data_IF_156776541524
#
_entry.id   IF_156776541524
#
_cell.length_a   1.000
_cell.length_b   1.000
_cell.length_c   1.000
_cell.angle_alpha   90.00
_cell.angle_beta   90.00
_cell.angle_gamma   90.00
#
_symmetry.space_group_name_H-M   'P 1'
#
loop_
_entity.id
_entity.type
_entity.pdbx_description
1 polymer ?
#
# COMPACT_ATOMS: atom_id res chain seq x y z
N UNK A 1 39.60 -12.92 -12.46
CA UNK A 1 38.79 -12.40 -11.72
C UNK A 1 38.91 -11.79 -10.46
N UNK A 2 38.14 -10.76 -10.59
CA UNK A 2 37.98 -9.32 -9.59
C UNK A 2 37.93 -10.10 -8.10
N UNK A 3 38.28 -9.38 -6.95
CA UNK A 3 38.16 -10.11 -5.78
C UNK A 3 36.72 -9.32 -5.21
N UNK A 4 36.49 -10.35 -4.32
CA UNK A 4 35.29 -9.27 -3.68
C UNK A 4 35.06 -8.47 -2.73
N UNK A 5 36.16 -7.38 -2.50
CA UNK A 5 36.62 -5.90 -2.17
C UNK A 5 36.28 -4.94 -3.15
N UNK A 6 36.38 -5.12 -4.57
CA UNK A 6 36.23 -4.39 -5.87
C UNK A 6 34.52 -4.26 -6.03
N UNK A 7 33.91 -5.38 -5.66
CA UNK A 7 32.66 -5.32 -5.97
C UNK A 7 31.87 -4.34 -4.46
N UNK A 8 32.31 -4.78 -4.08
CA UNK A 8 31.55 -3.59 -2.57
C UNK A 8 32.18 -2.46 -2.44
N UNK A 9 33.85 -1.96 -3.06
CA UNK A 9 33.85 -0.45 -3.25
C UNK A 9 33.08 0.56 -4.51
N UNK A 10 32.95 -0.76 -5.30
CA UNK A 10 31.67 -0.30 -6.31
C UNK A 10 30.40 0.43 -6.24
N UNK A 11 30.08 -0.77 -4.86
CA UNK A 11 28.61 -0.69 -4.71
C UNK A 11 28.44 0.68 -3.44
N UNK A 12 30.12 0.66 -3.03
CA UNK A 12 29.49 2.36 -1.75
C UNK A 12 29.60 3.47 -2.27
N UNK A 13 30.55 3.21 -3.59
CA UNK A 13 30.77 4.64 -4.74
C UNK A 13 29.73 4.94 -5.19
N UNK A 14 28.46 4.39 -5.86
CA UNK A 14 27.05 4.78 -6.14
C UNK A 14 25.74 4.66 -5.32
N UNK A 15 26.16 4.42 -3.79
CA UNK A 15 24.93 4.62 -2.81
C UNK A 15 25.26 5.92 -1.89
N UNK A 16 26.62 6.29 -1.73
CA UNK A 16 26.42 7.32 -0.82
C UNK A 16 26.56 8.38 -1.50
N UNK A 17 25.88 8.95 -2.71
CA UNK A 17 25.30 10.19 -3.34
C UNK A 17 24.14 10.55 -2.86
N UNK A 18 23.09 9.25 -2.99
CA UNK A 18 22.06 8.91 -2.67
C UNK A 18 21.41 8.90 -1.42
N UNK A 19 22.13 8.54 -0.37
CA UNK A 19 22.29 8.60 1.33
C UNK A 19 22.93 9.92 1.53
N UNK A 20 23.64 10.92 0.89
CA UNK A 20 23.96 12.13 1.39
C UNK A 20 23.05 12.95 0.66
N UNK A 21 21.63 13.24 -0.41
CA UNK A 21 20.83 13.56 -0.33
C UNK A 21 19.76 13.91 0.32
N UNK A 22 19.62 12.61 0.85
CA UNK A 22 18.81 12.51 2.46
C UNK A 22 19.13 13.46 3.28
N UNK A 23 20.10 13.44 3.66
CA UNK A 23 21.28 14.44 4.51
C UNK A 23 20.81 15.77 4.03
N UNK A 24 20.81 16.38 3.07
CA UNK A 24 20.54 17.97 2.26
C UNK A 24 18.87 18.79 2.78
N UNK A 25 18.22 17.26 2.88
CA UNK A 25 16.87 17.83 3.38
C UNK A 25 16.75 18.32 4.25
N UNK A 26 17.95 17.54 5.76
CA UNK A 26 18.06 18.33 6.95
C UNK A 26 18.78 19.89 6.29
N UNK A 27 19.60 20.28 6.21
CA UNK A 27 20.09 21.85 5.71
C UNK A 27 18.62 22.52 5.50
N UNK A 28 17.34 22.42 4.78
CA UNK A 28 16.62 23.23 4.65
C UNK A 28 15.83 23.81 5.87
N UNK A 29 15.97 22.51 7.02
CA UNK A 29 15.10 23.23 8.47
C UNK A 29 16.23 23.74 9.34
N UNK A 30 17.00 24.31 8.87
CA UNK A 30 18.32 25.18 9.42
C UNK A 30 18.21 26.69 9.20
N UNK A 31 17.45 26.84 8.52
CA UNK A 31 16.89 28.44 8.24
C UNK A 31 15.84 28.57 9.54
N UNK A 32 15.28 27.63 10.06
CA UNK A 32 14.36 27.99 11.19
C UNK A 32 15.10 27.44 12.41
N UNK A 33 16.02 28.83 12.66
CA UNK A 33 16.48 28.60 14.61
C UNK A 33 16.45 29.61 14.69
N UNK A 34 14.84 29.56 15.41
CA UNK A 34 13.91 29.93 16.95
C UNK A 34 14.45 29.09 18.10
N UNK A 35 15.30 29.59 18.89
CA UNK A 35 15.54 29.59 20.31
C UNK A 35 14.66 29.87 20.94
N UNK A 36 13.97 28.37 21.37
CA UNK A 36 13.11 28.40 22.50
C UNK A 36 12.38 27.00 22.80
N UNK A 37 13.12 26.11 23.66
CA UNK A 37 11.94 25.48 24.81
C UNK A 37 11.21 24.54 23.61
N UNK A 38 11.48 24.05 22.60
CA UNK A 38 11.08 23.14 21.83
C UNK A 38 11.13 21.33 22.47
N UNK A 39 10.43 20.48 22.80
CA UNK A 39 10.41 19.22 23.05
C UNK A 39 10.95 18.07 21.55
N UNK A 40 12.27 18.18 22.07
CA UNK A 40 12.96 17.41 21.44
C UNK A 40 12.68 16.25 20.64
N UNK A 41 12.45 15.72 19.31
CA UNK A 41 11.31 14.69 18.95
C UNK A 41 11.98 13.28 19.76
N UNK A 42 11.03 12.21 19.88
CA UNK A 42 11.73 11.36 20.45
C UNK A 42 12.68 10.06 19.78
N UNK A 43 13.22 10.47 18.75
CA UNK A 43 14.03 9.87 18.34
C UNK A 43 15.51 10.44 17.56
N UNK A 44 15.75 12.03 18.57
CA UNK A 44 16.96 12.70 18.51
C UNK A 44 17.76 12.22 19.68
N UNK A 45 18.84 11.86 19.02
CA UNK A 45 19.88 11.39 20.19
C UNK A 45 20.13 12.74 21.01
N UNK A 46 20.48 12.41 22.53
CA UNK A 46 21.23 13.29 23.18
C UNK A 46 22.60 13.55 22.86
N UNK A 47 22.92 14.56 23.16
CA UNK A 47 24.61 15.59 22.54
C UNK A 47 25.22 14.35 22.72
N UNK A 48 25.48 14.04 24.00
CA UNK A 48 26.38 13.13 24.03
C UNK A 48 26.29 11.88 23.99
N UNK A 49 25.26 11.17 23.12
CA UNK A 49 24.67 9.75 22.91
C UNK A 49 26.15 8.87 22.36
N UNK A 50 26.05 7.84 22.67
CA UNK A 50 27.18 6.65 22.20
C UNK A 50 25.92 5.50 21.82
N UNK A 51 26.16 5.06 20.84
CA UNK A 51 25.65 3.22 20.36
C UNK A 51 25.96 2.30 21.68
N UNK A 52 24.97 2.16 22.68
CA UNK A 52 24.89 1.14 23.20
C UNK A 52 25.94 -0.08 22.64
N UNK A 53 26.66 -0.80 23.09
CA UNK A 53 27.53 -2.16 22.99
C UNK A 53 27.19 -3.03 23.34
N UNK A 54 26.76 -3.92 21.95
CA UNK A 54 26.19 -5.33 22.14
C UNK A 54 27.15 -6.11 23.12
N UNK A 55 26.18 -7.02 23.88
CA UNK A 55 24.97 -7.15 23.56
C UNK A 55 23.72 -6.39 23.85
N UNK A 56 24.19 -4.99 24.75
CA UNK A 56 23.29 -4.65 25.64
C UNK A 56 21.62 -5.06 25.32
N UNK A 57 21.59 -5.46 26.81
CA UNK A 57 19.90 -5.94 27.46
C UNK A 57 18.96 -5.34 28.31
N UNK A 58 18.10 -4.22 27.48
CA UNK A 58 17.36 -3.79 28.69
C UNK A 58 15.60 -4.61 29.00
N UNK A 59 15.61 -5.30 29.48
CA UNK A 59 14.65 -6.18 29.63
C UNK A 59 13.23 -5.56 30.48
N UNK A 60 13.42 -4.85 31.08
CA UNK A 60 12.71 -4.25 32.06
C UNK A 60 11.87 -3.32 31.85
N UNK A 61 12.27 -2.09 30.85
CA UNK A 61 11.37 -1.43 30.42
C UNK A 61 11.34 -1.31 28.78
N UNK A 62 10.01 -0.16 28.42
CA UNK A 62 9.90 -0.62 26.77
C UNK A 62 10.78 0.82 26.14
N UNK A 63 10.64 1.64 27.51
CA UNK A 63 11.37 3.15 26.96
C UNK A 63 12.53 3.16 27.78
N UNK A 64 14.02 3.68 27.48
CA UNK A 64 14.69 3.69 28.15
C UNK A 64 15.02 4.90 28.93
N UNK A 65 14.47 4.99 30.19
CA UNK A 65 14.79 6.39 30.86
C UNK A 65 16.13 6.66 31.60
N UNK A 66 17.20 6.19 31.23
CA UNK A 66 18.47 6.46 31.53
C UNK A 66 18.91 7.87 30.59
N UNK A 67 19.13 8.97 31.31
CA UNK A 67 19.59 10.09 31.32
C UNK A 67 20.58 10.28 29.69
N UNK A 68 21.57 9.05 29.62
CA UNK A 68 22.49 8.86 28.35
C UNK A 68 21.92 7.83 27.42
N UNK A 69 20.60 7.11 27.96
CA UNK A 69 19.84 6.36 26.89
C UNK A 69 20.69 5.15 26.24
N UNK A 70 21.42 4.67 27.41
CA UNK A 70 22.32 3.39 27.32
C UNK A 70 21.78 2.07 26.73
N UNK A 71 20.60 2.16 26.63
CA UNK A 71 19.72 1.07 25.97
C UNK A 71 18.72 1.66 24.93
N UNK A 72 19.34 2.76 23.94
CA UNK A 72 18.54 2.78 22.91
C UNK A 72 18.88 2.91 22.05
N UNK A 73 18.45 2.83 20.48
CA UNK A 73 19.12 2.50 19.07
C UNK A 73 18.52 3.42 18.32
N UNK A 74 19.38 5.03 17.69
CA UNK A 74 18.67 5.94 17.43
C UNK A 74 19.07 5.37 15.60
N UNK A 75 20.42 4.95 15.52
CA UNK A 75 20.74 5.02 13.94
C UNK A 75 19.99 3.17 13.55
N UNK A 76 19.73 3.34 12.14
CA UNK A 76 19.29 2.25 11.14
C UNK A 76 20.22 1.48 11.16
N UNK A 77 21.42 1.53 10.79
CA UNK A 77 22.44 0.49 10.62
C UNK A 77 22.97 -0.11 12.51
N UNK A 78 22.43 0.55 13.85
CA UNK A 78 22.80 0.20 14.98
C UNK A 78 21.64 -0.74 14.94
N UNK A 79 20.75 -0.67 14.61
CA UNK A 79 19.00 -1.17 14.63
C UNK A 79 19.70 -2.63 13.86
N UNK A 80 20.01 -2.34 12.55
CA UNK A 80 20.02 -3.45 12.02
C UNK A 80 21.42 -4.51 12.55
N UNK A 81 22.39 -4.09 12.72
CA UNK A 81 23.62 -4.76 13.54
C UNK A 81 23.00 -5.83 14.55
N UNK A 82 22.25 -5.09 15.85
CA UNK A 82 21.86 -5.72 16.88
C UNK A 82 21.15 -6.71 16.49
N UNK A 83 20.00 -6.29 15.17
CA UNK A 83 18.99 -7.54 14.91
C UNK A 83 19.31 -8.54 14.12
N UNK A 84 21.06 -8.42 13.47
CA UNK A 84 21.42 -8.89 12.69
C UNK A 84 21.97 -10.66 13.55
N UNK A 85 22.39 -9.88 14.82
CA UNK A 85 23.43 -10.44 15.66
C UNK A 85 22.83 -11.23 16.70
N UNK A 86 21.57 -11.21 17.24
CA UNK A 86 20.66 -11.28 17.70
C UNK A 86 20.25 -12.41 16.91
N UNK A 87 19.96 -12.31 15.67
CA UNK A 87 19.04 -13.37 14.97
C UNK A 87 20.23 -14.34 14.51
N UNK A 88 21.66 -14.21 14.50
CA UNK A 88 22.58 -15.33 14.37
C UNK A 88 22.64 -16.12 16.02
N UNK A 89 22.87 -15.48 16.57
CA UNK A 89 22.83 -15.78 18.57
C UNK A 89 21.35 -17.15 18.26
N UNK A 90 20.48 -16.77 18.22
CA UNK A 90 19.16 -17.52 18.46
C UNK A 90 19.22 -18.43 17.59
N UNK A 91 19.27 -18.01 16.00
CA UNK A 91 19.60 -19.52 15.18
C UNK A 91 20.23 -20.25 15.03
N UNK A 92 21.39 -20.26 15.77
CA UNK A 92 22.60 -20.90 16.26
C UNK A 92 22.01 -21.86 17.57
N UNK A 93 21.57 -21.24 18.23
CA UNK A 93 20.82 -22.06 19.43
C UNK A 93 19.79 -23.01 19.05
N UNK A 94 18.47 -22.43 18.59
CA UNK A 94 17.48 -23.58 18.16
C UNK A 94 18.34 -24.75 17.46
N UNK A 95 19.04 -24.22 16.33
CA UNK A 95 19.61 -25.78 15.39
C UNK A 95 20.06 -26.48 15.83
N UNK A 96 21.31 -26.30 17.07
CA UNK A 96 22.51 -26.58 17.77
C UNK A 96 21.28 -27.53 18.96
N UNK A 97 20.36 -27.01 19.59
CA UNK A 97 18.93 -27.59 19.98
C UNK A 97 18.58 -28.94 19.65
N UNK A 98 18.35 -28.62 18.24
CA UNK A 98 17.78 -29.58 17.22
C UNK A 98 18.71 -30.87 16.86
N UNK A 99 19.97 -30.52 16.87
CA UNK A 99 21.21 -30.87 16.31
C UNK A 99 21.14 -31.94 17.79
N UNK A 100 21.79 -31.56 18.88
CA UNK A 100 21.69 -32.59 20.13
C UNK A 100 20.51 -33.61 19.86
N UNK A 101 19.08 -33.20 19.84
CA UNK A 101 17.86 -34.09 20.18
C UNK A 101 18.04 -35.22 19.23
N UNK A 102 18.42 -35.00 18.15
CA UNK A 102 18.66 -35.98 16.64
C UNK A 102 19.83 -36.64 17.10
N UNK A 103 20.57 -36.24 17.79
CA UNK A 103 22.47 -37.20 18.28
C UNK A 103 21.47 -37.76 19.54
N UNK A 104 21.01 -37.58 20.42
CA UNK A 104 20.45 -38.69 21.45
C UNK A 104 19.29 -39.29 20.92
N UNK A 105 18.81 -39.23 20.01
CA UNK A 105 17.46 -40.23 19.41
C UNK A 105 17.95 -40.91 18.66
N UNK A 106 19.25 -41.41 17.83
CA UNK A 106 19.92 -41.98 17.02
C UNK A 106 20.76 -43.05 17.35
N UNK A 107 20.95 -43.26 18.96
CA UNK A 107 21.33 -44.77 19.01
C UNK A 107 23.09 -44.60 19.42
N UNK A 108 23.69 -45.27 20.08
CA UNK A 108 25.04 -45.68 20.53
C UNK A 108 25.69 -46.68 19.60
N UNK A 109 25.03 -46.63 18.07
CA UNK A 109 26.05 -47.69 16.76
C UNK A 109 27.03 -46.88 16.94
N UNK A 110 28.47 -47.66 17.15
CA UNK A 110 29.85 -47.28 16.63
C UNK A 110 30.07 -46.99 14.69
N UNK A 111 28.94 -47.51 14.62
CA UNK A 111 29.48 -47.50 12.84
C UNK A 111 28.38 -46.12 12.60
N UNK A 112 28.05 -45.19 12.91
CA UNK A 112 27.09 -44.18 12.75
C UNK A 112 27.77 -42.89 13.20
N UNK A 113 28.63 -42.82 14.41
CA UNK A 113 29.41 -42.11 14.36
C UNK A 113 30.31 -41.61 13.56
N UNK A 114 30.91 -42.35 12.66
CA UNK A 114 31.98 -41.87 11.43
C UNK A 114 31.67 -40.41 10.53
N UNK A 115 30.11 -40.50 10.63
CA UNK A 115 29.35 -39.21 9.98
C UNK A 115 28.78 -38.27 10.71
N UNK A 116 28.26 -38.52 11.74
CA UNK A 116 27.22 -37.62 12.72
C UNK A 116 28.35 -36.97 13.24
N UNK A 117 29.58 -36.28 13.28
CA UNK A 117 30.21 -35.15 13.32
C UNK A 117 29.83 -34.17 12.13
N UNK A 118 29.49 -34.63 11.26
CA UNK A 118 29.26 -33.36 10.25
C UNK A 118 27.61 -32.76 10.31
N UNK A 119 26.92 -33.65 10.94
CA UNK A 119 25.39 -33.14 11.11
C UNK A 119 25.41 -31.45 11.71
N UNK A 120 26.35 -31.12 13.07
CA UNK A 120 26.53 -30.28 13.59
C UNK A 120 27.28 -28.90 12.50
N UNK A 121 27.81 -29.06 11.64
CA UNK A 121 28.35 -28.82 10.88
C UNK A 121 27.52 -27.76 9.47
N UNK A 122 26.78 -28.97 9.29
CA UNK A 122 26.05 -28.83 8.22
C UNK A 122 24.36 -27.51 8.78
N UNK A 123 24.28 -28.06 10.23
CA UNK A 123 23.50 -26.78 10.68
C UNK A 123 23.12 -25.82 10.70
N UNK A 124 24.73 -25.64 11.48
CA UNK A 124 25.15 -24.16 11.77
C UNK A 124 25.56 -23.68 10.54
N UNK A 125 25.76 -23.88 9.74
CA UNK A 125 26.04 -23.52 8.04
C UNK A 125 24.87 -23.07 7.52
N UNK A 126 23.63 -23.78 7.87
CA UNK A 126 22.41 -23.59 6.94
C UNK A 126 21.96 -22.00 8.23
N UNK A 127 21.66 -22.93 9.53
CA UNK A 127 21.09 -21.56 10.37
C UNK A 127 21.67 -19.89 10.23
N UNK A 128 23.31 -20.16 9.64
CA UNK A 128 24.20 -19.03 9.94
C UNK A 128 23.44 -18.21 8.43
N UNK A 129 23.45 -18.98 7.48
CA UNK A 129 23.19 -18.55 5.93
C UNK A 129 21.13 -17.92 6.30
N UNK A 130 20.62 -18.77 6.60
CA UNK A 130 19.05 -18.22 7.12
C UNK A 130 19.23 -17.23 7.91
N UNK A 131 19.94 -17.00 9.09
CA UNK A 131 19.95 -15.97 10.37
C UNK A 131 20.55 -14.32 9.40
N UNK A 132 21.40 -14.32 8.49
CA UNK A 132 21.67 -13.41 7.78
C UNK A 132 21.21 -12.98 7.22
N UNK A 133 19.94 -13.93 6.20
CA UNK A 133 19.21 -13.21 5.19
C UNK A 133 17.83 -12.93 6.10
N UNK A 134 17.10 -13.71 7.41
CA UNK A 134 16.49 -12.81 8.11
C UNK A 134 16.62 -11.79 8.88
N UNK A 135 17.98 -11.67 9.47
CA UNK A 135 18.18 -10.67 10.57
C UNK A 135 18.39 -9.26 9.42
N UNK A 136 18.51 -9.93 8.20
CA UNK A 136 19.01 -7.98 7.47
C UNK A 136 18.17 -7.74 6.70
N UNK A 137 17.01 -8.54 6.56
CA UNK A 137 15.57 -7.75 6.03
C UNK A 137 15.16 -6.81 7.23
N UNK A 138 14.86 -8.09 8.44
CA UNK A 138 14.09 -7.35 9.68
C UNK A 138 15.02 -6.72 10.21
N UNK A 139 15.98 -6.77 10.24
CA UNK A 139 16.78 -5.39 10.84
C UNK A 139 16.43 -4.19 9.65
N UNK A 140 16.64 -4.54 8.47
CA UNK A 140 16.58 -2.86 7.64
C UNK A 140 15.11 -2.27 8.14
N UNK A 141 14.17 -3.31 7.45
CA UNK A 141 12.52 -3.13 7.57
C UNK A 141 12.32 -2.38 9.21
N UNK A 142 13.36 -3.17 10.69
CA UNK A 142 12.49 -2.49 11.52
C UNK A 142 13.48 -1.05 11.72
N UNK A 143 15.00 -0.86 11.12
CA UNK A 143 15.50 0.95 11.37
C UNK A 143 14.79 1.79 10.22
N UNK A 144 14.35 1.20 9.17
CA UNK A 144 13.24 2.42 8.16
C UNK A 144 11.91 2.37 9.36
N UNK A 145 11.34 1.78 9.43
CA UNK A 145 9.91 2.09 10.23
C UNK A 145 9.84 2.57 11.80
N UNK A 146 11.15 2.21 12.26
CA UNK A 146 11.20 3.26 13.53
C UNK A 146 11.75 4.78 13.47
N UNK A 147 12.72 4.51 12.31
CA UNK A 147 13.44 6.06 11.67
C UNK A 147 12.26 6.84 11.29
N UNK A 148 11.03 6.24 10.54
CA UNK A 148 9.65 7.07 9.82
C UNK A 148 8.86 7.41 10.70
N UNK A 149 8.73 6.44 11.80
CA UNK A 149 7.96 6.94 12.94
C UNK A 149 8.06 7.51 13.98
N UNK A 150 9.49 8.01 14.20
CA UNK A 150 10.27 9.29 15.06
C UNK A 150 10.51 8.23 16.70
N UNK A 151 10.48 7.26 16.22
CA UNK A 151 10.49 6.13 17.80
C UNK A 151 11.61 6.07 17.88
N UNK A 152 12.22 5.65 19.16
CA UNK A 152 13.19 5.15 19.71
C UNK A 152 13.47 3.80 19.58
N UNK A 153 14.28 2.75 19.54
CA UNK A 153 14.21 1.57 19.27
C UNK A 153 15.51 1.32 20.39
N UNK A 154 14.64 0.27 21.35
CA UNK A 154 15.40 -0.46 23.06
C UNK A 154 16.10 -1.42 22.07
N UNK A 155 17.18 -1.60 22.39
CA UNK A 155 17.85 -3.13 22.11
C UNK A 155 17.90 -4.12 22.67
N UNK A 156 16.81 -4.33 23.27
CA UNK A 156 16.02 -5.96 23.85
C UNK A 156 15.06 -6.29 22.59
N UNK A 157 14.51 -5.44 21.83
CA UNK A 157 13.40 -6.09 20.52
C UNK A 157 14.24 -6.72 19.79
N UNK A 158 15.17 -6.99 19.73
CA UNK A 158 15.29 -8.60 18.87
C UNK A 158 15.27 -9.93 19.29
N UNK A 159 15.07 -9.72 20.69
CA UNK A 159 14.26 -11.19 21.35
C UNK A 159 12.30 -11.52 21.48
N UNK A 160 12.30 -11.84 20.68
CA UNK A 160 10.59 -12.15 20.95
C UNK A 160 10.47 -12.47 22.75
N UNK A 161 9.40 -11.45 23.12
CA UNK A 161 8.97 -12.11 24.27
C UNK A 161 7.60 -12.87 23.93
N UNK A 162 7.19 -13.68 22.54
CA UNK A 162 6.64 -14.42 22.30
C UNK A 162 6.88 -15.66 22.41
N UNK A 163 7.69 -16.55 22.63
CA UNK A 163 8.02 -17.32 23.98
C UNK A 163 7.82 -17.54 25.52
N UNK A 164 6.92 -16.71 26.09
CA UNK A 164 6.98 -16.44 27.36
C UNK A 164 5.54 -15.61 27.80
N UNK A 165 4.50 -14.95 26.86
CA UNK A 165 3.51 -14.52 27.33
C UNK A 165 2.53 -14.49 26.09
N UNK A 166 1.24 -14.79 25.66
CA UNK A 166 0.23 -14.39 24.98
C UNK A 166 -0.60 -13.06 24.51
N UNK A 167 0.06 -12.21 25.53
CA UNK A 167 -0.62 -10.69 25.47
C UNK A 167 -0.45 -9.77 24.75
N UNK A 168 0.62 -9.64 24.37
CA UNK A 168 0.63 -8.53 23.27
C UNK A 168 -0.33 -8.44 22.01
N UNK A 169 -0.51 -9.46 21.12
CA UNK A 169 -1.22 -9.98 20.29
C UNK A 169 -3.06 -9.51 20.77
N UNK A 170 -3.30 -9.99 21.95
CA UNK A 170 -4.48 -10.45 22.55
C UNK A 170 -5.03 -8.48 22.37
N UNK A 171 -3.88 -7.18 23.44
CA UNK A 171 -4.23 -6.46 23.58
C UNK A 171 -4.37 -5.29 21.97
N UNK A 172 -3.81 -5.12 21.23
CA UNK A 172 -4.12 -5.21 19.83
C UNK A 172 -5.70 -5.31 19.56
N UNK A 173 -6.00 -6.54 19.25
CA UNK A 173 -6.99 -6.88 19.32
C UNK A 173 -8.04 -6.19 19.98
N UNK A 174 -7.81 -6.47 21.41
CA UNK A 174 -8.61 -5.63 22.65
C UNK A 174 -9.69 -4.34 22.31
N UNK A 175 -7.94 -3.79 21.88
CA UNK A 175 -8.79 -2.31 21.50
C UNK A 175 -8.83 -2.02 20.49
N UNK A 176 -9.31 -3.06 19.40
CA UNK A 176 -9.68 -2.97 18.37
C UNK A 176 -11.12 -3.45 18.04
N UNK A 177 -11.62 -4.58 19.49
CA UNK A 177 -12.53 -4.90 19.72
C UNK A 177 -13.59 -3.44 20.36
N UNK A 178 -12.64 -3.19 20.94
CA UNK A 178 -13.02 -2.09 21.62
C UNK A 178 -13.69 -0.68 21.38
N UNK A 179 -12.89 -0.40 19.65
CA UNK A 179 -12.90 0.62 18.64
C UNK A 179 -14.30 0.00 18.06
N UNK A 180 -14.49 -1.53 17.46
CA UNK A 180 -15.29 -2.36 17.07
C UNK A 180 -17.08 -1.87 17.58
N UNK A 181 -16.93 -2.20 19.47
CA UNK A 181 -17.94 -1.93 19.81
C UNK A 181 -18.51 -0.44 20.16
N UNK A 182 -17.76 0.28 20.38
CA UNK A 182 -18.40 2.01 20.13
C UNK A 182 -18.78 2.10 18.88
N UNK A 183 -18.80 1.79 18.23
CA UNK A 183 -19.02 1.78 17.05
C UNK A 183 -20.55 1.42 16.29
N UNK A 184 -21.01 0.57 17.61
CA UNK A 184 -22.46 -0.33 17.23
C UNK A 184 -23.21 0.36 18.24
N UNK A 185 -22.88 1.49 19.12
CA UNK A 185 -23.58 1.60 20.23
C UNK A 185 -24.06 3.04 19.87
N UNK A 186 -23.77 3.70 19.04
CA UNK A 186 -23.84 5.16 18.63
C UNK A 186 -24.72 5.43 18.14
N UNK A 187 -25.83 4.33 17.69
CA UNK A 187 -26.65 4.31 16.47
C UNK A 187 -28.04 4.01 17.02
N UNK A 188 -28.79 4.75 18.82
CA UNK A 188 -29.96 4.74 19.12
C UNK A 188 -30.29 5.62 20.36
N UNK A 189 -30.49 7.13 19.89
CA UNK A 189 -31.30 7.79 21.00
C UNK A 189 -31.99 9.22 20.02
N UNK A 190 -33.06 9.32 19.69
CA UNK A 190 -33.45 10.39 18.91
C UNK A 190 -33.65 11.48 20.69
N UNK A 191 -32.71 12.71 20.43
CA UNK A 191 -33.54 13.88 21.22
C UNK A 191 -34.05 14.44 20.13
N UNK A 192 -35.14 14.73 20.93
CA UNK A 192 -36.47 15.43 20.08
C UNK A 192 -36.29 17.18 21.12
N UNK A 193 -36.20 17.47 20.69
CA UNK A 193 -36.47 19.17 20.88
C UNK A 193 -37.32 19.80 19.84
N UNK A 194 -38.63 20.12 20.89
CA UNK A 194 -39.71 20.71 20.12
C UNK A 194 -40.04 22.11 20.63
N UNK A 195 -39.94 23.12 20.11
CA UNK A 195 -40.06 24.68 20.83
C UNK A 195 -41.55 24.99 21.41
N UNK A 196 -41.77 25.04 22.69
CA UNK A 196 -43.01 25.31 23.34
C UNK A 196 -42.78 26.82 23.80
N UNK A 197 -43.46 28.10 23.09
CA UNK A 197 -43.67 29.44 23.65
C UNK A 197 -44.31 29.41 24.64
N UNK A 198 -43.40 30.36 25.81
CA UNK A 198 -44.36 30.95 26.91
C UNK A 198 -43.22 31.87 27.23
N UNK A 199 -44.49 33.19 27.25
CA UNK A 199 -44.14 34.60 27.76
C UNK A 199 -43.31 34.84 28.88
N UNK A 200 -42.62 36.03 29.05
CA UNK A 200 -42.03 37.24 29.76
C UNK A 200 -40.91 36.99 31.05
N UNK A 201 -39.66 37.02 31.63
CA UNK A 201 -39.55 39.01 31.49
C UNK A 201 -38.29 39.28 31.42
N UNK A 202 -38.25 40.39 31.38
CA UNK A 202 -36.34 40.85 31.17
C UNK A 202 -35.95 41.33 32.38
N UNK A 203 -34.09 40.80 32.08
CA UNK A 203 -33.25 42.21 32.76
C UNK A 203 -32.29 42.02 32.02
N UNK A 204 -31.08 43.05 32.12
CA UNK A 204 -30.40 43.26 31.36
C UNK A 204 -29.30 42.70 31.44
N UNK A 205 -28.15 42.84 30.38
CA UNK A 205 -26.59 42.79 30.22
C UNK A 205 -25.46 42.02 30.88
N UNK A 206 -25.19 40.81 29.49
CA UNK A 206 -23.84 41.01 30.06
C UNK A 206 -23.06 40.87 28.48
N UNK A 207 -22.51 41.66 28.02
CA UNK A 207 -21.84 41.31 26.65
C UNK A 207 -20.11 40.50 26.68
N UNK A 208 -20.59 39.87 27.31
CA UNK A 208 -18.84 38.57 27.49
C UNK A 208 -18.65 38.20 26.02
N UNK A 209 -17.70 39.21 25.16
CA UNK A 209 -17.18 39.37 23.70
C UNK A 209 -16.20 37.94 24.29
N UNK A 210 -16.63 36.58 24.22
CA UNK A 210 -15.79 35.41 23.87
C UNK A 210 -14.77 35.41 22.56
N UNK A 211 -13.75 36.32 22.38
CA UNK A 211 -13.31 36.34 21.25
C UNK A 211 -12.07 34.90 21.03
N UNK A 212 -12.35 34.03 22.19
CA UNK A 212 -11.72 33.11 22.24
C UNK A 212 -11.68 31.22 21.43
N UNK A 213 -12.34 31.48 20.60
CA UNK A 213 -13.10 30.14 20.49
C UNK A 213 -13.32 29.87 19.14
N UNK A 214 -13.73 30.96 18.27
CA UNK A 214 -13.97 30.68 16.72
C UNK A 214 -12.51 30.27 15.84
N UNK A 215 -11.20 30.08 16.16
CA UNK A 215 -10.24 29.88 15.78
C UNK A 215 -10.23 27.98 16.16
N UNK A 216 -10.16 27.94 17.08
CA UNK A 216 -10.51 26.45 17.41
C UNK A 216 -10.93 25.06 16.71
N UNK A 217 -12.38 26.39 16.36
CA UNK A 217 -13.81 25.41 15.85
C UNK A 217 -13.37 26.24 14.10
N UNK A 218 -12.96 26.68 13.64
CA UNK A 218 -12.76 26.54 12.22
C UNK A 218 -11.39 25.60 12.08
N UNK A 219 -10.59 25.32 13.07
CA UNK A 219 -9.45 24.70 12.95
C UNK A 219 -10.19 22.98 12.63
N UNK A 220 -11.13 23.00 13.80
CA UNK A 220 -11.84 21.81 13.72
C UNK A 220 -12.95 21.21 12.05
N UNK A 221 -13.31 21.87 11.46
CA UNK A 221 -14.20 22.33 10.85
C UNK A 221 -13.28 21.84 9.55
N UNK A 222 -11.91 22.11 9.61
CA UNK A 222 -11.11 22.08 8.67
C UNK A 222 -10.41 20.59 8.60
N UNK A 223 -10.11 20.25 9.75
CA UNK A 223 -9.90 18.84 9.99
C UNK A 223 -10.87 17.65 9.64
N UNK A 224 -11.87 17.91 10.17
CA UNK A 224 -13.61 17.00 9.94
C UNK A 224 -13.46 16.33 8.62
N UNK A 225 -13.13 16.35 7.15
CA UNK A 225 -13.00 15.37 6.96
C UNK A 225 -11.85 14.15 6.50
N UNK A 226 -10.75 14.47 7.59
CA UNK A 226 -9.72 13.63 7.45
C UNK A 226 -10.11 12.76 9.21
N UNK A 227 -11.57 13.10 9.61
CA UNK A 227 -11.11 12.11 11.26
C UNK A 227 -11.63 10.39 10.39
N UNK A 228 -11.79 9.49 11.67
CA UNK A 228 -12.13 8.51 11.47
C UNK A 228 -14.13 8.31 10.94
N UNK A 229 -14.35 7.11 9.92
CA UNK A 229 -15.29 6.94 9.11
C UNK A 229 -15.79 8.19 8.11
N UNK A 230 -14.83 9.20 8.03
CA UNK A 230 -15.13 10.47 7.22
C UNK A 230 -14.04 9.89 5.93
N UNK A 231 -14.70 10.63 4.37
CA UNK A 231 -14.59 10.32 3.43
C UNK A 231 -12.71 10.21 3.04
N UNK A 232 -11.86 11.55 3.47
CA UNK A 232 -10.41 11.63 4.19
C UNK A 232 -9.71 10.92 4.92
N UNK A 233 -10.91 10.09 5.65
CA UNK A 233 -9.94 9.25 6.59
C UNK A 233 -8.31 8.55 6.38
N UNK A 234 -7.06 9.28 7.18
CA UNK A 234 -5.95 9.38 6.64
C UNK A 234 -6.05 7.34 7.45
N UNK A 235 -6.64 6.73 8.45
CA UNK A 235 -6.45 5.65 8.78
C UNK A 235 -7.65 4.65 7.69
N UNK A 236 -8.49 5.03 7.19
CA UNK A 236 -9.37 4.65 5.79
C UNK A 236 -8.31 4.16 4.55
N UNK A 237 -7.02 5.39 4.31
CA UNK A 237 -6.24 5.13 3.46
C UNK A 237 -5.70 3.80 3.62
N UNK A 238 -4.83 4.63 4.58
CA UNK A 238 -3.93 3.22 5.14
C UNK A 238 -4.16 2.10 5.09
N UNK A 239 -5.43 1.83 5.60
CA UNK A 239 -5.83 0.28 5.61
C UNK A 239 -6.54 0.06 4.88
N UNK A 240 -6.51 0.52 3.23
CA UNK A 240 -6.84 -0.21 2.08
C UNK A 240 -5.52 -0.28 1.12
N UNK A 241 -4.78 0.91 1.30
CA UNK A 241 -3.35 0.57 0.71
C UNK A 241 -2.71 -0.42 1.10
N UNK A 242 -2.58 -0.76 2.69
CA UNK A 242 -2.05 -1.88 3.05
C UNK A 242 -2.57 -2.96 2.47
N UNK A 243 -3.74 -3.49 2.81
CA UNK A 243 -4.64 -4.46 2.13
C UNK A 243 -4.68 -4.64 0.32
N UNK A 244 -4.39 -3.73 0.02
CA UNK A 244 -3.80 -3.95 -1.65
C UNK A 244 -2.30 -4.45 -1.78
N UNK A 245 -1.81 -3.92 -0.78
CA UNK A 245 0.05 -3.84 -1.12
C UNK A 245 -0.09 -5.43 -0.57
N UNK A 246 -0.47 -6.04 0.32
CA UNK A 246 -0.55 -7.29 0.38
C UNK A 246 -0.77 -8.41 -0.23
N UNK A 247 -2.45 -7.53 -0.69
CA UNK A 247 -2.73 -8.96 -1.76
C UNK A 247 -1.79 -8.67 -2.94
N UNK A 248 -1.35 -7.64 -3.60
CA UNK A 248 -0.51 -8.21 -4.53
C UNK A 248 0.92 -8.63 -4.52
N UNK A 249 1.57 -8.23 -3.28
CA UNK A 249 3.05 -9.16 -3.12
C UNK A 249 2.21 -10.94 -2.76
N UNK A 250 1.69 -11.50 -2.12
CA UNK A 250 1.26 -12.60 -1.96
C UNK A 250 0.78 -12.89 -3.46
N UNK A 251 -0.49 -12.07 -4.41
CA UNK A 251 -0.35 -12.59 -5.36
C UNK A 251 0.74 -12.97 -6.42
N UNK A 252 1.76 -11.75 -5.99
CA UNK A 252 2.83 -11.89 -7.03
C UNK A 252 3.64 -13.25 -6.63
N UNK A 253 3.99 -13.47 -5.19
CA UNK A 253 4.28 -14.71 -4.75
C UNK A 253 3.89 -16.14 -5.41
N UNK A 254 2.97 -15.60 -5.18
CA UNK A 254 2.10 -17.13 -5.78
C UNK A 254 1.59 -17.63 -6.97
N UNK A 255 1.83 -16.44 -8.00
CA UNK A 255 1.94 -16.59 -9.41
C UNK A 255 3.03 -16.88 -9.75
N UNK A 256 4.13 -16.27 -9.55
CA UNK A 256 5.73 -16.58 -9.59
C UNK A 256 5.85 -18.21 -9.21
N UNK A 257 5.52 -18.50 -7.99
CA UNK A 257 5.74 -19.78 -7.30
C UNK A 257 4.71 -21.31 -8.15
N UNK A 258 3.63 -20.82 -8.93
CA UNK A 258 2.97 -21.53 -10.22
C UNK A 258 3.95 -21.99 -10.69
N UNK A 259 4.19 -20.67 -11.52
CA UNK A 259 4.83 -20.40 -12.41
C UNK A 259 5.97 -21.20 -12.82
N UNK A 260 7.15 -21.25 -11.75
CA UNK A 260 8.38 -21.79 -11.62
C UNK A 260 8.06 -23.58 -11.07
N UNK A 261 7.97 -23.49 -10.45
CA UNK A 261 7.48 -25.27 -9.62
C UNK A 261 6.34 -26.09 -10.64
N UNK A 262 5.30 -25.30 -11.50
CA UNK A 262 4.07 -26.03 -12.44
C UNK A 262 3.75 -25.49 -13.24
N UNK A 263 3.31 -26.46 -14.37
CA UNK A 263 3.16 -26.11 -15.49
C UNK A 263 1.20 -25.83 -15.52
N UNK A 264 0.64 -25.53 -14.35
CA UNK A 264 -0.37 -25.85 -13.84
C UNK A 264 -1.05 -24.51 -14.34
N UNK A 265 -2.00 -24.13 -15.34
CA UNK A 265 -2.61 -22.62 -15.41
C UNK A 265 -3.33 -22.11 -14.33
N UNK A 266 -3.13 -22.16 -13.02
CA UNK A 266 -3.73 -21.49 -12.07
C UNK A 266 -3.18 -20.19 -11.87
N UNK A 267 -2.07 -20.34 -12.00
CA UNK A 267 -1.53 -18.94 -12.19
C UNK A 267 -2.49 -17.75 -12.51
N UNK A 268 -3.19 -17.77 -13.50
CA UNK A 268 -4.00 -17.14 -13.55
C UNK A 268 -4.86 -16.20 -13.05
N UNK A 269 -5.33 -16.81 -11.75
CA UNK A 269 -6.26 -16.89 -10.43
C UNK A 269 -5.38 -15.47 -9.65
N UNK A 270 -4.02 -15.88 -9.23
CA UNK A 270 -3.10 -14.27 -8.78
C UNK A 270 -2.80 -13.70 -9.54
N UNK A 271 -2.46 -14.21 -10.66
CA UNK A 271 -2.49 -13.06 -11.78
C UNK A 271 -3.38 -11.70 -11.15
N UNK A 272 -4.50 -11.68 -11.61
CA UNK A 272 -5.93 -11.38 -11.73
C UNK A 272 -5.76 -10.61 -10.36
N UNK A 273 -5.84 -11.26 -9.25
CA UNK A 273 -5.85 -10.23 -7.45
C UNK A 273 -4.45 -9.35 -7.81
N UNK A 274 -3.38 -9.66 -8.77
CA UNK A 274 -2.04 -8.83 -8.94
C UNK A 274 -2.58 -7.34 -9.66
N UNK A 275 -3.40 -7.88 -10.85
CA UNK A 275 -3.46 -7.08 -12.01
C UNK A 275 -4.91 -5.84 -11.31
N UNK A 276 -5.57 -6.22 -10.19
CA UNK A 276 -6.85 -5.78 -10.24
C UNK A 276 -6.36 -4.89 -8.61
N UNK A 277 -5.35 -5.48 -7.35
CA UNK A 277 -4.44 -4.81 -6.81
C UNK A 277 -4.17 -3.69 -7.01
N UNK A 278 -2.87 -4.00 -8.08
CA UNK A 278 -2.39 -2.65 -8.70
C UNK A 278 -3.42 -2.06 -9.36
N UNK A 279 -4.56 -2.24 -10.60
CA UNK A 279 -5.19 -1.03 -10.74
C UNK A 279 -5.66 -0.30 -9.45
N UNK A 280 -6.26 -0.41 -8.36
CA UNK A 280 -7.36 0.11 -7.67
C UNK A 280 -6.29 0.80 -6.84
N UNK A 281 -4.75 0.66 -6.67
CA UNK A 281 -4.19 0.96 -6.11
C UNK A 281 -3.45 2.39 -6.81
N UNK A 282 -2.78 2.20 -8.09
CA UNK A 282 -2.81 2.94 -8.85
C UNK A 282 -3.63 4.15 -8.84
N UNK A 283 -4.94 3.84 -9.48
CA UNK A 283 -6.22 5.36 -9.44
C UNK A 283 -6.12 5.64 -7.95
N UNK A 284 -6.26 5.13 -7.13
CA UNK A 284 -5.57 6.44 -5.69
C UNK A 284 -4.60 6.96 -5.86
N UNK A 285 -3.05 6.58 -5.89
CA UNK A 285 -2.08 6.97 -5.87
C UNK A 285 -1.81 8.04 -6.86
N UNK A 286 -1.83 7.72 -8.48
CA UNK A 286 -2.17 9.31 -9.16
C UNK A 286 -3.32 10.14 -9.10
N UNK A 287 -4.38 9.98 -8.62
CA UNK A 287 -5.26 11.42 -7.73
C UNK A 287 -4.76 11.74 -6.44
N UNK A 288 -4.06 11.05 -5.83
CA UNK A 288 -3.41 11.69 -4.46
C UNK A 288 -2.17 12.25 -4.83
N UNK A 289 -1.89 12.42 -6.01
CA UNK A 289 -0.34 12.93 -6.70
C UNK A 289 -0.28 14.21 -7.43
N UNK A 290 -1.75 14.42 -8.12
CA UNK A 290 -1.75 15.41 -8.99
C UNK A 290 -3.15 16.25 -8.92
N UNK A 291 -4.22 16.03 -7.87
CA UNK A 291 -5.03 16.20 -7.41
C UNK A 291 -6.04 15.72 -5.80
N UNK A 292 -4.93 15.77 -5.03
CA UNK A 292 -4.85 16.20 -3.77
C UNK A 292 -5.78 16.22 -3.18
N UNK A 293 -6.90 17.31 -3.72
CA UNK A 293 -7.87 18.10 -2.92
C UNK A 293 -9.19 17.27 -3.16
N UNK A 294 -9.15 16.29 -4.13
CA UNK A 294 -10.31 15.18 -4.59
C UNK A 294 -10.04 13.98 -3.62
N UNK A 295 -9.07 13.31 -3.64
CA UNK A 295 -8.40 12.36 -3.39
C UNK A 295 -9.27 12.12 -1.86
N UNK A 296 -9.67 10.61 -1.74
CA UNK A 296 -10.54 9.98 -0.85
C UNK A 296 -10.36 8.70 -0.57
N UNK A 297 -11.22 7.76 0.23
CA UNK A 297 -10.97 6.16 0.20
C UNK A 297 -11.89 6.00 -1.28
N UNK A 298 -12.75 6.65 -1.50
CA UNK A 298 -13.27 6.45 -2.56
C UNK A 298 -12.70 6.60 -4.06
N UNK A 299 -11.23 7.06 -4.43
CA UNK A 299 -10.46 7.17 -5.28
C UNK A 299 -9.90 5.77 -5.51
N UNK A 300 -10.08 4.87 -4.47
CA UNK A 300 -9.36 3.37 -4.89
C UNK A 300 -10.34 2.95 -5.95
N UNK A 301 -11.26 3.27 -6.13
CA UNK A 301 -12.33 2.43 -7.21
C UNK A 301 -13.09 1.03 -6.24
N UNK A 302 -12.64 0.67 -5.34
CA UNK A 302 -13.21 -0.77 -4.39
C UNK A 302 -14.11 -0.96 -4.80
N UNK A 303 -15.43 -0.14 -4.64
CA UNK A 303 -16.44 0.23 -4.22
C UNK A 303 -17.50 1.17 -5.69
N UNK A 304 -16.61 1.68 -6.35
CA UNK A 304 -17.43 2.21 -7.60
C UNK A 304 -18.52 1.39 -8.66
N UNK A 305 -19.63 1.79 -8.29
CA UNK A 305 -20.87 0.93 -8.91
C UNK A 305 -20.87 0.37 -8.48
N UNK A 306 -21.10 0.22 -7.53
CA UNK A 306 -22.00 -1.10 -6.60
C UNK A 306 -23.34 -1.07 -6.71
N UNK A 307 -23.79 -2.56 -6.69
CA UNK A 307 -23.24 -4.08 -6.87
C UNK A 307 -22.43 -4.68 -8.29
N UNK A 308 -22.73 -3.43 -9.20
CA UNK A 308 -22.30 -4.29 -10.58
C UNK A 308 -21.10 -4.17 -10.74
N UNK A 309 -19.96 -3.52 -10.28
CA UNK A 309 -18.59 -3.61 -10.34
C UNK A 309 -18.13 -5.07 -9.35
N UNK A 310 -18.72 -5.26 -8.69
CA UNK A 310 -17.88 -6.02 -7.78
C UNK A 310 -18.65 -7.63 -8.06
N UNK A 311 -19.98 -7.58 -8.69
CA UNK A 311 -20.87 -8.83 -9.46
C UNK A 311 -19.62 -9.29 -10.58
N UNK A 312 -18.92 -8.25 -11.40
CA UNK A 312 -18.38 -8.74 -12.82
C UNK A 312 -16.79 -8.93 -12.13
N UNK A 313 -16.12 -8.76 -11.11
CA UNK A 313 -15.17 -9.44 -10.65
C UNK A 313 -15.10 -10.69 -10.36
N UNK A 314 -16.49 -10.87 -9.54
CA UNK A 314 -16.42 -11.86 -8.96
C UNK A 314 -16.86 -12.80 -9.85
N UNK A 315 -17.73 -12.65 -10.62
CA UNK A 315 -17.66 -13.37 -12.30
C UNK A 315 -16.73 -14.09 -12.48
N UNK A 316 -15.73 -12.98 -12.92
CA UNK A 316 -14.57 -13.30 -13.85
C UNK A 316 -13.91 -14.21 -12.88
N UNK A 317 -13.24 -13.91 -11.64
CA UNK A 317 -12.69 -14.54 -10.85
C UNK A 317 -12.84 -16.33 -10.55
N UNK A 318 -14.78 -16.34 -10.19
CA UNK A 318 -15.30 -17.63 -10.20
C UNK A 318 -15.01 -18.07 -11.60
N UNK A 319 -15.25 -18.02 -12.75
CA UNK A 319 -15.38 -18.31 -14.20
C UNK A 319 -13.47 -18.94 -14.25
N UNK A 320 -12.84 -18.27 -14.03
CA UNK A 320 -11.40 -18.24 -14.14
C UNK A 320 -10.78 -19.05 -13.19
N UNK A 321 -11.00 -19.36 -11.65
CA UNK A 321 -10.44 -20.23 -10.93
C UNK A 321 -11.53 -21.55 -11.06
N UNK A 322 -12.71 -21.70 -11.37
CA UNK A 322 -13.03 -23.00 -11.83
C UNK A 322 -12.52 -23.69 -13.16
N UNK A 323 -12.42 -23.25 -14.04
CA UNK A 323 -12.49 -23.50 -15.42
C UNK A 323 -10.77 -23.85 -15.15
N UNK A 324 -9.89 -23.05 -14.83
CA UNK A 324 -8.23 -23.53 -14.52
C UNK A 324 -8.08 -24.68 -13.49
N UNK A 325 -9.01 -24.68 -12.55
CA UNK A 325 -8.94 -26.12 -11.30
C UNK A 325 -9.44 -26.93 -12.02
N UNK A 326 -10.88 -27.06 -12.73
CA UNK A 326 -11.71 -28.53 -13.15
C UNK A 326 -11.38 -28.71 -14.17
N UNK A 327 -10.73 -27.90 -15.31
CA UNK A 327 -10.44 -28.35 -16.04
C UNK A 327 -8.88 -27.82 -16.92
N UNK A 328 -7.81 -27.89 -16.42
CA UNK A 328 -6.54 -27.43 -16.85
C UNK A 328 -6.21 -27.71 -17.89
N UNK A 329 -6.81 -28.96 -18.68
CA UNK A 329 -6.22 -28.85 -20.03
C UNK A 329 -7.34 -28.53 -21.02
N UNK A 330 -7.99 -27.62 -20.62
CA UNK A 330 -8.61 -27.01 -21.62
C UNK A 330 -8.18 -25.83 -22.56
N UNK A 331 -8.30 -26.04 -23.97
CA UNK A 331 -7.52 -25.41 -24.86
C UNK A 331 -9.00 -24.68 -25.58
N UNK A 332 -8.73 -23.02 -24.71
CA UNK A 332 -10.02 -21.79 -24.68
C UNK A 332 -10.23 -21.32 -26.32
N UNK A 333 -8.68 -21.45 -26.86
CA UNK A 333 -8.42 -20.12 -27.97
C UNK A 333 -8.56 -21.41 -28.87
N UNK A 334 -8.92 -20.62 -30.30
CA UNK A 334 -9.18 -21.41 -31.71
C UNK A 334 -7.90 -21.69 -32.00
N UNK A 335 -7.72 -22.44 -33.03
CA UNK A 335 -6.19 -23.20 -33.73
C UNK A 335 -5.11 -22.68 -33.22
N UNK A 336 -4.63 -23.13 -31.81
CA UNK A 336 -3.39 -23.13 -31.00
C UNK A 336 -3.15 -21.39 -30.96
N UNK A 337 -4.03 -20.32 -31.26
CA UNK A 337 -3.73 -19.19 -30.71
C UNK A 337 -3.59 -18.60 -29.54
N UNK A 338 -3.49 -19.29 -28.83
CA UNK A 338 -3.66 -19.47 -26.85
C UNK A 338 -2.53 -18.47 -26.37
N UNK A 339 -1.48 -18.17 -26.82
CA UNK A 339 0.01 -17.96 -26.56
C UNK A 339 -0.08 -16.39 -26.81
N UNK A 340 -0.44 -16.38 -28.14
CA UNK A 340 -0.87 -14.81 -28.90
C UNK A 340 -2.29 -14.38 -28.35
N UNK A 341 -2.92 -14.95 -27.77
CA UNK A 341 -4.28 -14.28 -27.56
C UNK A 341 -3.44 -13.99 -25.85
N UNK A 342 -3.26 -14.60 -25.06
CA UNK A 342 -1.87 -14.58 -24.10
C UNK A 342 -1.64 -13.08 -23.87
N UNK A 343 -0.30 -13.02 -25.23
CA UNK A 343 0.59 -11.91 -25.15
C UNK A 343 -0.67 -10.81 -25.00
N UNK A 344 -1.47 -10.95 -26.17
CA UNK A 344 -2.51 -9.32 -26.38
C UNK A 344 -3.25 -9.43 -25.29
N UNK A 345 -3.18 -10.00 -24.42
CA UNK A 345 -4.06 -9.75 -23.28
C UNK A 345 -3.08 -8.97 -22.03
N UNK A 346 -1.96 -9.56 -22.20
CA UNK A 346 -0.73 -8.85 -21.25
C UNK A 346 -0.48 -7.07 -21.65
N UNK A 347 -0.39 -7.31 -22.97
CA UNK A 347 -0.23 -5.82 -23.89
C UNK A 347 -1.55 -4.80 -23.41
N UNK A 348 -2.04 -5.45 -23.67
CA UNK A 348 -3.70 -4.42 -23.09
C UNK A 348 -3.63 -4.49 -21.79
N UNK A 349 -3.76 -5.02 -20.99
CA UNK A 349 -3.54 -4.93 -19.40
C UNK A 349 -2.49 -3.40 -18.93
N UNK A 350 -1.14 -4.14 -19.64
CA UNK A 350 -0.19 -3.07 -19.31
C UNK A 350 -0.13 -1.81 -20.12
N UNK A 351 -0.92 -1.82 -21.48
CA UNK A 351 -0.82 -0.45 -22.11
C UNK A 351 -2.28 0.13 -21.83
N UNK A 352 -3.13 -0.63 -21.20
CA UNK A 352 -4.35 0.37 -20.72
C UNK A 352 -3.75 0.62 -19.19
N UNK A 353 -3.08 0.15 -18.48
CA UNK A 353 -2.72 0.61 -17.23
C UNK A 353 -1.87 2.22 -17.69
N UNK A 354 -1.05 1.81 -18.22
CA UNK A 354 -0.18 2.87 -18.30
C UNK A 354 -1.62 4.04 -19.06
N UNK A 355 -1.82 4.21 -20.03
CA UNK A 355 -2.87 5.28 -20.77
C UNK A 355 -3.85 5.90 -19.89
N UNK A 356 -3.93 5.08 -18.98
CA UNK A 356 -5.08 5.31 -17.69
C UNK A 356 -4.20 6.01 -16.85
N UNK A 357 -3.27 5.64 -16.08
CA UNK A 357 -2.29 6.52 -15.09
C UNK A 357 -1.94 7.61 -15.57
N UNK A 358 -1.14 7.60 -17.07
CA UNK A 358 -0.97 8.77 -17.55
C UNK A 358 -2.13 9.88 -18.16
N UNK A 359 -3.04 9.45 -18.38
CA UNK A 359 -4.05 10.20 -18.36
C UNK A 359 -4.40 10.90 -17.32
N UNK A 360 -4.68 10.53 -16.39
CA UNK A 360 -5.21 10.92 -14.64
C UNK A 360 -3.97 12.07 -13.94
N UNK A 361 -2.56 11.56 -14.46
CA UNK A 361 -1.56 12.29 -14.13
C UNK A 361 -1.80 13.42 -14.63
N UNK A 362 -1.82 13.99 -16.29
CA UNK A 362 -1.93 15.02 -16.95
C UNK A 362 -3.25 15.72 -17.10
N UNK A 363 -4.42 15.48 -16.50
CA UNK A 363 -5.30 16.00 -16.42
C UNK A 363 -5.54 16.57 -15.27
N UNK A 364 -4.52 15.79 -14.37
CA UNK A 364 -4.44 16.63 -12.43
C UNK A 364 -5.84 17.05 -11.89
N UNK A 365 -5.79 18.31 -11.52
CA UNK A 365 -7.08 19.05 -11.26
C UNK A 365 -8.66 18.82 -11.68
N UNK A 366 -8.14 19.07 -13.30
CA UNK A 366 -9.29 18.35 -14.29
C UNK A 366 -9.80 17.51 -14.43
N UNK A 367 -9.03 16.53 -13.98
CA UNK A 367 -9.46 14.77 -13.89
C UNK A 367 -10.36 14.73 -12.40
N UNK A 368 -11.88 13.79 -12.90
CA UNK A 368 -12.82 13.14 -11.45
C UNK A 368 -13.37 12.05 -11.80
N UNK A 369 -13.36 11.30 -11.41
CA UNK A 369 -13.87 9.91 -10.99
C UNK A 369 -15.26 9.88 -11.15
N UNK A 370 -15.75 11.39 -11.10
CA UNK A 370 -17.33 11.04 -10.71
C UNK A 370 -17.58 12.45 -12.67
N UNK A 371 -18.42 12.14 -12.80
CA UNK A 371 -18.61 13.52 -14.41
C UNK A 371 -19.27 14.39 -13.79
N UNK A 372 -18.43 15.83 -13.84
CA UNK A 372 -18.54 17.04 -13.18
C UNK A 372 -19.95 17.93 -14.12
N UNK A 373 -21.01 18.00 -13.32
CA UNK A 373 -22.10 19.06 -13.47
C UNK A 373 -22.05 20.90 -14.13
N UNK A 374 -21.30 21.16 -13.31
CA UNK A 374 -20.41 22.43 -13.21
C UNK A 374 -19.19 22.43 -13.28
N UNK A 375 -18.87 23.95 -13.89
CA UNK A 375 -16.71 23.89 -14.11
C UNK A 375 -16.84 24.77 -12.61
N UNK A 376 -15.65 23.86 -12.63
CA UNK A 376 -15.04 24.84 -11.28
C UNK A 376 -13.70 25.67 -12.25
N UNK A 377 -12.98 26.50 -10.83
CA UNK A 377 -12.27 27.47 -11.81
C UNK A 377 -11.24 27.17 -12.51
N UNK A 378 -10.62 25.69 -11.21
CA UNK A 378 -9.58 25.11 -12.09
C UNK A 378 -9.80 23.90 -12.91
N UNK A 379 -11.04 24.26 -13.39
CA UNK A 379 -11.35 23.28 -14.85
C UNK A 379 -11.00 23.72 -16.02
N UNK A 380 -9.66 23.40 -16.65
CA UNK A 380 -9.62 23.50 -17.85
C UNK A 380 -9.48 22.08 -19.11
N UNK A 381 -9.46 22.78 -20.19
CA UNK A 381 -9.61 21.47 -21.25
C UNK A 381 -8.40 21.09 -21.62
N UNK A 382 -8.16 20.16 -21.55
CA UNK A 382 -6.30 19.59 -21.46
C UNK A 382 -6.56 18.93 -23.15
N UNK A 383 -5.68 19.66 -23.93
CA UNK A 383 -5.69 18.85 -25.29
C UNK A 383 -4.16 18.34 -25.45
N UNK A 384 -3.07 18.62 -24.48
CA UNK A 384 -2.04 18.30 -25.01
C UNK A 384 -1.66 17.30 -24.39
N UNK A 385 -0.59 16.35 -24.84
CA UNK A 385 0.07 15.29 -24.60
C UNK A 385 -0.93 14.03 -25.39
N UNK A 386 -1.49 13.14 -24.35
CA UNK A 386 -1.89 11.83 -24.16
C UNK A 386 -3.67 12.38 -24.99
N UNK A 387 -3.91 13.50 -24.00
CA UNK A 387 -5.47 13.84 -25.20
C UNK A 387 -5.14 15.01 -26.39
N UNK A 388 -3.94 14.70 -26.96
CA UNK A 388 -3.99 14.88 -28.63
C UNK A 388 -4.44 13.46 -28.95
N UNK A 389 -3.91 12.21 -29.16
CA UNK A 389 -4.27 11.13 -29.37
C UNK A 389 -5.54 10.78 -29.33
N UNK A 390 -6.03 11.01 -27.69
CA UNK A 390 -7.70 10.45 -27.35
C UNK A 390 -8.04 11.59 -26.77
N UNK A 391 -9.49 11.49 -26.82
CA UNK A 391 -10.26 12.29 -26.02
C UNK A 391 -10.47 12.13 -25.12
N UNK A 392 -10.90 10.70 -24.60
CA UNK A 392 -11.25 9.80 -23.32
C UNK A 392 -10.08 9.04 -22.96
N UNK A 393 -8.81 9.19 -22.81
CA UNK A 393 -7.36 8.33 -22.94
C UNK A 393 -7.82 7.32 -21.76
N UNK A 394 -8.08 8.01 -20.48
CA UNK A 394 -8.60 7.16 -19.13
C UNK A 394 -9.59 6.09 -19.58
N UNK A 395 -11.12 6.64 -20.40
CA UNK A 395 -11.69 5.39 -20.55
C UNK A 395 -11.19 4.43 -21.56
N UNK A 396 -10.71 4.30 -22.79
CA UNK A 396 -9.98 3.74 -23.57
C UNK A 396 -8.69 2.62 -22.21
N UNK A 397 -8.16 3.78 -21.57
CA UNK A 397 -7.33 2.41 -20.84
C UNK A 397 -7.80 1.55 -20.16
N UNK A 398 -8.88 1.97 -19.28
CA UNK A 398 -9.46 1.37 -18.40
C UNK A 398 -10.57 0.02 -19.16
N UNK A 399 -11.55 0.16 -20.34
CA UNK A 399 -11.95 -0.87 -21.35
C UNK A 399 -10.95 -1.58 -21.97
N UNK A 400 -9.76 -1.29 -22.28
CA UNK A 400 -8.59 -2.17 -22.76
C UNK A 400 -8.21 -3.03 -21.30
N UNK A 401 -8.16 -2.09 -20.37
CA UNK A 401 -6.99 -2.66 -19.24
C UNK A 401 -8.41 -4.41 -18.90
N UNK A 402 -9.59 -3.90 -19.06
CA UNK A 402 -10.50 -4.80 -18.11
C UNK A 402 -10.80 -5.58 -19.45
N UNK A 403 -10.86 -6.02 -20.38
CA UNK A 403 -10.88 -6.98 -21.65
C UNK A 403 -9.18 -7.57 -21.34
N UNK A 404 -8.39 -7.69 -21.71
CA UNK A 404 -6.76 -7.93 -20.97
C UNK A 404 -7.08 -8.66 -19.99
N UNK A 405 -7.26 -8.60 -18.91
CA UNK A 405 -7.78 -9.05 -18.28
C UNK A 405 -8.35 -10.48 -18.29
N UNK A 406 -9.30 -10.43 -18.97
CA UNK A 406 -9.97 -11.13 -19.49
C UNK A 406 -9.26 -12.67 -20.28
N UNK A 407 -8.68 -11.93 -21.37
CA UNK A 407 -7.75 -12.54 -22.12
C UNK A 407 -6.62 -13.34 -21.35
N UNK A 408 -5.61 -12.36 -20.50
CA UNK A 408 -4.98 -12.98 -19.67
C UNK A 408 -5.33 -14.46 -18.85
N UNK A 409 -7.07 -14.05 -18.02
CA UNK A 409 -7.29 -14.87 -17.53
C UNK A 409 -7.82 -16.69 -18.29
N UNK A 410 -8.13 -16.31 -19.69
CA UNK A 410 -8.75 -17.11 -20.29
C UNK A 410 -10.06 -17.59 -20.55
N UNK A 411 -11.03 -16.39 -19.90
CA UNK A 411 -12.31 -16.14 -19.74
C UNK A 411 -12.98 -16.07 -21.01
N UNK A 412 -13.62 -16.98 -21.29
CA UNK A 412 -14.52 -16.81 -22.63
C UNK A 412 -15.76 -15.66 -22.18
N UNK A 413 -16.46 -16.40 -21.41
CA UNK A 413 -18.03 -15.85 -20.84
C UNK A 413 -17.65 -14.26 -20.75
N UNK A 414 -16.67 -14.11 -19.45
CA UNK A 414 -16.65 -13.05 -18.65
C UNK A 414 -15.45 -12.02 -20.28
N UNK A 415 -15.21 -12.64 -21.33
CA UNK A 415 -14.66 -11.34 -21.78
C UNK A 415 -15.73 -10.46 -22.65
N UNK A 416 -16.24 -11.42 -23.44
CA UNK A 416 -17.80 -11.01 -24.11
C UNK A 416 -18.56 -9.90 -22.93
N UNK A 417 -19.21 -10.57 -22.00
CA UNK A 417 -19.95 -9.96 -21.04
C UNK A 417 -18.97 -8.26 -20.55
N UNK A 418 -17.54 -8.17 -20.35
CA UNK A 418 -16.77 -6.85 -20.22
C UNK A 418 -17.02 -6.26 -21.41
N UNK A 419 -16.58 -6.64 -22.91
CA UNK A 419 -16.44 -6.23 -23.44
C UNK A 419 -17.99 -5.37 -24.30
N UNK A 420 -18.77 -6.19 -23.76
CA UNK A 420 -20.41 -5.66 -24.40
C UNK A 420 -21.15 -4.63 -22.70
N UNK A 421 -20.27 -5.10 -21.52
CA UNK A 421 -21.13 -3.99 -20.40
C UNK A 421 -19.80 -2.74 -20.51
N UNK A 422 -18.93 -3.18 -20.42
CA UNK A 422 -17.92 -1.57 -20.42
C UNK A 422 -17.77 -0.67 -21.54
N UNK A 423 -18.35 -1.39 -22.99
CA UNK A 423 -18.67 -0.71 -24.21
C UNK A 423 -20.21 0.36 -23.69
N UNK A 424 -21.32 -0.37 -23.39
CA UNK A 424 -22.52 0.19 -23.09
C UNK A 424 -21.83 1.53 -22.06
N UNK A 425 -21.03 1.24 -20.86
CA UNK A 425 -20.57 1.92 -19.94
C UNK A 425 -20.52 3.64 -20.65
N UNK A 426 -19.31 2.99 -21.47
CA UNK A 426 -18.50 4.30 -21.73
C UNK A 426 -18.87 5.27 -22.98
N UNK A 427 -19.75 4.07 -23.69
CA UNK A 427 -21.19 4.75 -24.27
C UNK A 427 -21.49 5.92 -24.30
N UNK A 428 -22.41 5.45 -22.76
CA UNK A 428 -23.30 6.32 -22.57
C UNK A 428 -22.68 7.65 -21.61
N UNK A 429 -21.16 7.04 -20.85
CA UNK A 429 -20.87 8.14 -20.30
C UNK A 429 -20.19 9.30 -21.09
N UNK A 430 -19.31 8.38 -21.85
CA UNK A 430 -19.03 9.79 -22.93
C UNK A 430 -20.11 10.58 -23.48
N UNK A 431 -20.98 10.31 -24.23
CA UNK A 431 -22.06 11.01 -24.87
C UNK A 431 -22.41 12.14 -23.93
N UNK A 432 -22.70 11.75 -22.43
CA UNK A 432 -23.28 12.65 -21.11
C UNK A 432 -21.94 13.62 -20.72
N UNK A 433 -20.77 13.11 -21.20
CA UNK A 433 -19.86 14.09 -20.33
C UNK A 433 -19.47 14.94 -21.66
N UNK A 434 -19.74 14.64 -22.64
CA UNK A 434 -18.99 15.41 -23.78
C UNK A 434 -20.07 16.57 -24.20
N UNK A 435 -21.57 16.31 -23.55
CA UNK A 435 -22.28 17.24 -23.71
C UNK A 435 -22.06 18.53 -22.88
N UNK A 436 -21.58 18.20 -21.43
CA UNK A 436 -20.87 18.83 -20.82
C UNK A 436 -19.95 20.13 -20.72
N UNK A 437 -19.04 18.84 -21.44
CA UNK A 437 -17.78 19.57 -22.08
C UNK A 437 -18.08 20.76 -23.41
N UNK A 438 -18.88 21.03 -23.72
CA UNK A 438 -19.42 21.49 -25.00
C UNK A 438 -19.94 22.53 -23.92
N UNK A 439 -20.77 22.84 -22.83
CA UNK A 439 -21.77 23.28 -22.25
C UNK A 439 -20.51 24.16 -21.37
N UNK A 440 -19.36 23.61 -20.80
CA UNK A 440 -17.75 24.37 -20.20
C UNK A 440 -17.08 24.83 -21.10
N UNK A 441 -16.55 24.57 -22.24
CA UNK A 441 -15.81 25.07 -23.39
C UNK A 441 -15.95 25.25 -24.86
N UNK A 442 -17.53 25.30 -25.02
CA UNK A 442 -17.98 25.92 -26.41
C UNK A 442 -17.40 25.41 -27.23
N UNK A 443 -17.02 26.55 -28.40
CA UNK A 443 -16.27 26.14 -29.65
C UNK A 443 -15.05 25.50 -29.66
N UNK A 444 -14.12 25.57 -28.14
CA UNK A 444 -13.06 24.74 -28.09
C UNK A 444 -12.96 23.70 -28.21
N UNK A 445 -14.16 22.63 -27.40
CA UNK A 445 -14.16 21.53 -27.39
C UNK A 445 -14.47 21.18 -28.65
N UNK A 446 -15.62 21.61 -29.43
CA UNK A 446 -16.52 21.30 -30.72
C UNK A 446 -15.34 21.21 -31.45
N UNK A 447 -14.03 21.85 -31.64
CA UNK A 447 -13.14 22.08 -32.46
C UNK A 447 -11.67 20.88 -32.16
N UNK A 448 -11.63 20.81 -30.51
CA UNK A 448 -11.02 19.84 -30.42
C UNK A 448 -11.97 18.37 -30.85
N UNK A 449 -12.86 18.21 -30.58
CA UNK A 449 -13.41 16.99 -30.66
C UNK A 449 -13.75 16.50 -32.62
N UNK A 450 -13.19 17.17 -33.46
CA UNK A 450 -12.97 17.45 -35.26
C UNK A 450 -12.03 16.71 -34.96
N UNK A 451 -10.95 17.16 -34.03
CA UNK A 451 -9.62 16.32 -34.70
C UNK A 451 -8.77 15.07 -33.90
N UNK A 452 -9.60 15.24 -32.84
CA UNK A 452 -9.10 13.95 -31.91
C UNK A 452 -10.20 12.55 -31.86
N UNK A 453 -10.26 11.44 -31.61
CA UNK A 453 -10.95 10.27 -31.37
C UNK A 453 -11.10 10.04 -30.19
N UNK A 454 -12.17 9.12 -29.44
CA UNK A 454 -12.08 8.61 -28.46
C UNK A 454 -11.61 7.44 -28.57
N UNK A 455 -11.05 6.77 -29.63
CA UNK A 455 -10.44 5.48 -29.66
C UNK A 455 -11.06 4.36 -29.08
N UNK A 456 -11.94 4.40 -29.04
CA UNK A 456 -12.86 3.25 -28.37
C UNK A 456 -13.88 2.76 -29.88
N UNK A 457 -14.08 1.40 -30.24
CA UNK A 457 -15.15 0.63 -31.83
C UNK A 457 -16.18 1.56 -31.38
N UNK A 458 -16.71 2.08 -32.36
CA UNK A 458 -18.05 2.58 -32.68
C UNK A 458 -18.70 3.71 -31.12
N UNK A 459 -17.52 4.14 -31.04
CA UNK A 459 -17.71 5.53 -30.02
C UNK A 459 -17.43 6.42 -30.68
N UNK A 460 -18.17 7.28 -31.30
CA UNK A 460 -17.83 8.65 -32.53
C UNK A 460 -17.32 9.89 -31.54
#
# INVERSE_FOLDING_TARGET
MPTSRAFAEAWMTHINPILNDTARIGEVESCCSLHDGRMALPNTPPPDYQTPRFPSLNVQTLSDTTTDKQFTLYYVLDVWRFTLLWTLIIYACFHMGAVLIAMFTHGWKKSSWRYLWAVPVIYLVIAGLEAVMAGSIVGLVLGAVYSAGYYEMNTWIPLPKTAFRPFLFSRFFSEFKAMSETTQNAGARPVNFSPSAAHHRASPAHHDSFSGNTRSLDELMILKPYFAGQPKSLSGIALRAFCLGITLACSAISMGAILFLTSSPVWRVPFFLFALSAFHFLEFWTTAEKNTLVASIGSFLLTANWPAYAIAHSAAFIECATINLFFPNRHWAPYGTGPILLLLGLVMVTVGQYVRSVAMLQAGASFNHHVQTRKKDSHELVTSGIYSIFRHPSYFGFYYWGLGTQLVMGNVLCFFAYAAVLWMFFSKRIKHEEAKLIEFFQDDYVQYRKRVGTKIPFIA
#
